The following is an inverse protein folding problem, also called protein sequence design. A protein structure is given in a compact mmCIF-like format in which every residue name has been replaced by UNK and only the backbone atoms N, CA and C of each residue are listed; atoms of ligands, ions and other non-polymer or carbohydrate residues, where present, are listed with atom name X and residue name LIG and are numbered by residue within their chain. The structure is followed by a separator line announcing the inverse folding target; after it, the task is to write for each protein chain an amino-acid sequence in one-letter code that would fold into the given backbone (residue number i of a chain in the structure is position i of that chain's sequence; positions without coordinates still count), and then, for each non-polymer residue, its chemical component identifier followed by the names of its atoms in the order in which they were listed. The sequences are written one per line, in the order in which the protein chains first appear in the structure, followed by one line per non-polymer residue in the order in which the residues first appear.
data_IF_254860187787
#
_entry.id   IF_254860187787
#
_cell.length_a   1.000
_cell.length_b   1.000
_cell.length_c   1.000
_cell.angle_alpha   90.00
_cell.angle_beta   90.00
_cell.angle_gamma   90.00
#
_symmetry.space_group_name_H-M   'P 1'
#
loop_
_entity.id
_entity.type
_entity.pdbx_description
1 polymer ?
#
# COMPACT_ATOMS: atom_id res chain seq x y z
N UNK A 1 5.35 0.66 -8.67
CA UNK A 1 6.26 0.25 -7.33
C UNK A 1 7.59 -0.34 -7.90
N UNK A 2 7.10 -1.80 -7.54
CA UNK A 2 7.85 -2.87 -7.45
C UNK A 2 8.99 -2.52 -9.05
N UNK A 3 8.13 -2.36 -10.09
CA UNK A 3 9.20 -2.65 -10.88
C UNK A 3 10.00 -0.87 -10.96
N UNK A 4 9.77 0.03 -10.65
CA UNK A 4 10.26 0.83 -10.48
C UNK A 4 11.21 0.32 -9.80
N UNK A 5 11.25 0.10 -8.82
CA UNK A 5 12.28 -0.57 -7.71
C UNK A 5 13.37 -1.17 -8.32
N UNK A 6 12.75 -2.30 -9.52
CA UNK A 6 13.84 -3.66 -9.76
C UNK A 6 14.24 -2.58 -11.02
N UNK A 7 13.82 -1.38 -11.91
CA UNK A 7 14.35 -1.09 -12.96
C UNK A 7 15.80 -0.11 -12.08
N UNK A 8 15.23 0.56 -10.66
CA UNK A 8 16.78 1.27 -10.33
C UNK A 8 17.46 0.25 -9.24
N UNK A 9 17.58 -1.12 -9.77
CA UNK A 9 18.44 -1.46 -8.58
C UNK A 9 19.94 -1.52 -8.46
N UNK A 10 20.46 -0.81 -9.50
CA UNK A 10 21.62 -0.24 -9.86
C UNK A 10 21.66 1.37 -9.47
N UNK A 11 20.73 1.76 -9.68
CA UNK A 11 20.68 3.77 -9.26
C UNK A 11 21.89 3.82 -8.22
N UNK A 12 22.59 4.35 -7.85
CA UNK A 12 22.65 5.67 -6.71
C UNK A 12 22.17 5.96 -6.40
N UNK A 13 22.35 5.50 -4.62
CA UNK A 13 21.63 6.75 -3.60
C UNK A 13 20.14 6.15 -3.83
N UNK A 14 19.58 5.83 -4.02
CA UNK A 14 18.37 5.49 -4.73
C UNK A 14 17.52 3.92 -3.65
N UNK A 15 16.15 4.86 -3.07
CA UNK A 15 15.92 3.99 -1.95
C UNK A 15 14.34 3.45 -2.76
N UNK A 16 14.33 1.90 -2.30
CA UNK A 16 12.90 1.29 -2.91
C UNK A 16 11.70 2.03 -2.09
N UNK A 17 10.89 1.89 -2.73
CA UNK A 17 9.46 2.54 -2.24
C UNK A 17 8.41 1.29 -2.44
N UNK A 18 7.76 1.04 -0.96
CA UNK A 18 6.53 0.04 -1.02
C UNK A 18 5.36 0.72 -0.12
N UNK A 19 4.58 0.03 -0.29
CA UNK A 19 2.85 0.28 0.15
C UNK A 19 2.42 -0.18 1.30
N UNK A 20 2.35 0.48 2.29
CA UNK A 20 2.15 -0.07 3.47
C UNK A 20 0.66 -0.39 3.49
N UNK A 21 0.12 -1.42 3.67
CA UNK A 21 -1.37 -1.91 3.90
C UNK A 21 -2.41 -1.25 4.85
N UNK A 22 -3.78 -1.05 3.94
CA UNK A 22 -4.16 -0.13 4.73
C UNK A 22 -4.79 -1.17 6.06
N UNK A 23 -4.62 -0.54 7.22
CA UNK A 23 -5.42 -1.14 8.22
C UNK A 23 -6.45 -0.65 8.09
N UNK A 24 -7.60 -1.64 7.92
CA UNK A 24 -9.28 -1.05 7.76
C UNK A 24 -9.16 -1.40 9.58
N UNK A 25 -9.29 -0.20 10.61
CA UNK A 25 -10.23 0.05 11.92
C UNK A 25 -11.51 -0.72 11.72
N UNK A 26 -11.51 -1.36 12.38
CA UNK A 26 -13.31 -1.75 12.57
C UNK A 26 -13.33 -1.02 13.76
N UNK A 27 -13.14 -0.32 14.56
CA UNK A 27 -13.38 0.34 15.33
C UNK A 27 -14.29 1.50 15.20
N UNK A 28 -15.21 1.86 15.77
CA UNK A 28 -16.76 2.50 15.61
C UNK A 28 -16.00 3.73 14.96
N UNK A 29 -17.13 4.39 14.18
CA UNK A 29 -16.25 6.16 13.53
C UNK A 29 -15.78 6.67 14.80
N UNK A 30 -14.52 6.92 14.62
CA UNK A 30 -14.12 8.21 15.30
C UNK A 30 -15.63 9.56 15.72
N UNK A 31 -15.20 9.79 16.91
CA UNK A 31 -16.49 11.19 16.76
C UNK A 31 -15.94 11.92 16.02
N UNK A 32 -16.33 12.99 15.05
CA UNK A 32 -15.92 13.47 13.59
C UNK A 32 -14.54 14.59 14.45
N UNK A 33 -13.74 14.68 14.40
CA UNK A 33 -12.87 15.12 14.64
C UNK A 33 -12.76 16.85 14.17
N UNK A 34 -13.57 17.73 14.77
CA UNK A 34 -13.63 18.83 14.83
C UNK A 34 -12.68 19.64 14.17
N UNK A 35 -12.64 20.21 13.17
CA UNK A 35 -11.81 20.64 12.41
C UNK A 35 -11.28 22.25 12.98
N UNK A 36 -10.50 22.32 13.94
CA UNK A 36 -9.97 23.80 14.23
C UNK A 36 -10.11 24.38 13.56
N UNK A 37 -10.97 25.54 13.36
CA UNK A 37 -11.56 26.90 12.45
C UNK A 37 -10.05 27.54 12.58
N UNK A 38 -9.26 28.05 11.88
CA UNK A 38 -8.15 28.83 11.75
C UNK A 38 -8.92 30.28 11.64
N UNK A 39 -8.92 31.15 12.51
CA UNK A 39 -9.13 32.43 12.13
C UNK A 39 -7.98 33.47 11.87
N UNK A 40 -7.04 32.71 12.33
CA UNK A 40 -5.48 33.93 12.29
C UNK A 40 -4.78 33.27 11.47
N UNK A 41 -3.90 33.81 10.94
CA UNK A 41 -2.83 32.86 9.48
C UNK A 41 -1.71 32.62 10.86
N UNK A 42 -1.72 33.36 12.12
CA UNK A 42 -0.52 32.57 13.00
C UNK A 42 -0.84 31.37 13.29
N UNK A 43 -2.25 30.39 13.57
CA UNK A 43 -2.68 29.73 13.85
C UNK A 43 -1.92 28.25 13.40
N UNK A 44 -1.74 27.31 14.04
CA UNK A 44 -0.84 25.82 13.90
C UNK A 44 -2.31 25.21 13.49
N UNK A 45 -1.86 25.10 12.25
CA UNK A 45 -2.59 23.99 11.48
C UNK A 45 -3.17 22.88 12.32
N UNK A 46 -3.65 21.93 12.26
CA UNK A 46 -4.22 20.54 12.50
C UNK A 46 -2.87 19.39 12.15
N UNK A 47 -2.38 18.79 12.54
CA UNK A 47 -1.21 17.70 12.05
C UNK A 47 -2.01 16.70 11.18
N UNK A 48 -3.52 16.57 12.11
CA UNK A 48 -3.95 15.47 11.15
C UNK A 48 -4.94 15.97 9.48
N UNK A 49 -4.58 16.71 9.07
CA UNK A 49 -5.03 17.33 8.02
C UNK A 49 -4.15 16.63 6.41
N UNK A 50 -2.88 15.73 6.78
CA UNK A 50 -2.24 14.65 5.47
C UNK A 50 -3.60 13.57 5.90
N UNK A 51 -3.97 13.35 4.39
CA UNK A 51 -4.92 12.04 4.15
C UNK A 51 -3.92 10.93 4.12
N UNK A 52 -4.05 10.13 5.57
CA UNK A 52 -3.12 8.96 5.37
C UNK A 52 -3.44 8.08 4.44
N UNK A 53 -4.34 8.09 3.50
CA UNK A 53 -4.71 7.05 2.85
C UNK A 53 -3.69 5.58 2.52
N UNK A 54 -2.62 5.75 1.70
CA UNK A 54 -1.39 4.96 1.11
C UNK A 54 -0.05 5.84 1.66
N UNK A 55 0.09 5.12 3.01
CA UNK A 55 1.85 5.18 3.43
C UNK A 55 2.42 4.88 2.92
N UNK A 56 3.73 5.43 2.37
CA UNK A 56 4.85 4.76 1.69
C UNK A 56 5.76 4.76 2.70
N UNK A 57 6.29 3.51 3.12
CA UNK A 57 7.39 3.37 3.34
C UNK A 57 8.89 3.14 2.76
N UNK A 58 9.71 3.50 3.01
CA UNK A 58 11.25 3.22 3.02
C UNK A 58 11.69 2.49 3.61
N UNK A 59 11.73 0.98 2.98
CA UNK A 59 12.50 -0.06 3.67
C UNK A 59 13.56 -0.55 3.04
N UNK A 60 14.71 -0.45 3.74
CA UNK A 60 16.36 -0.81 2.95
C UNK A 60 17.08 -1.52 4.21
N UNK A 61 16.74 -2.87 4.07
CA UNK A 61 18.04 -3.63 5.07
C UNK A 61 19.21 -3.28 4.74
N UNK A 62 19.50 -3.27 3.35
CA UNK A 62 21.15 -3.53 3.28
C UNK A 62 21.40 -2.08 2.40
N UNK A 63 22.12 -1.29 2.76
CA UNK A 63 22.85 -0.26 1.87
C UNK A 63 24.16 -0.68 1.43
N UNK A 64 23.81 -0.89 -0.12
CA UNK A 64 25.33 -1.26 -0.46
C UNK A 64 26.31 -0.06 -0.77
N UNK A 65 27.61 0.07 -1.12
CA UNK A 65 28.82 0.91 -0.80
C UNK A 65 28.23 2.11 -1.96
N UNK A 66 27.53 1.68 -2.71
CA UNK A 66 26.55 3.01 -4.10
C UNK A 66 25.54 3.68 -3.13
N UNK A 67 25.24 3.29 -1.96
CA UNK A 67 23.91 4.04 -1.59
C UNK A 67 22.24 3.40 -1.62
N UNK A 68 22.74 2.77 -2.81
CA UNK A 68 21.52 1.59 -3.17
C UNK A 68 21.41 1.05 -2.02
N UNK A 69 19.84 0.67 -1.65
CA UNK A 69 18.99 -0.09 -1.10
C UNK A 69 18.01 -1.01 -1.50
N UNK A 70 18.35 -1.71 -2.81
CA UNK A 70 17.66 -1.87 -3.49
C UNK A 70 17.55 -3.38 -3.23
N UNK A 71 16.99 -4.58 -2.82
CA UNK A 71 17.91 -5.99 -2.69
C UNK A 71 16.72 -6.52 -3.68
N UNK A 72 17.63 -6.68 -4.69
CA UNK A 72 16.59 -7.54 -6.17
C UNK A 72 15.89 -8.94 -5.41
N UNK A 73 16.51 -9.72 -4.97
CA UNK A 73 16.03 -11.16 -4.03
C UNK A 73 14.63 -10.58 -3.33
N UNK A 74 14.63 -9.71 -3.03
CA UNK A 74 13.28 -8.98 -1.75
C UNK A 74 12.26 -8.69 -2.68
N UNK A 75 12.53 -8.00 -3.89
CA UNK A 75 11.79 -7.26 -4.76
C UNK A 75 10.99 -8.38 -5.64
N UNK A 76 12.11 -9.06 -6.22
CA UNK A 76 11.10 -10.73 -6.78
C UNK A 76 10.42 -11.00 -6.17
N UNK A 77 10.75 -11.66 -4.66
CA UNK A 77 9.63 -12.30 -3.92
C UNK A 77 8.45 -11.67 -3.48
N UNK A 78 8.51 -10.40 -3.40
CA UNK A 78 7.40 -9.50 -3.66
C UNK A 78 6.55 -9.54 -5.11
N UNK A 79 7.03 -9.42 -5.81
CA UNK A 79 6.37 -9.62 -7.51
C UNK A 79 5.50 -10.96 -6.86
N UNK A 80 6.61 -12.15 -6.89
CA UNK A 80 5.91 -13.34 -6.79
C UNK A 80 4.85 -13.44 -5.64
N UNK A 81 4.44 -12.77 -4.48
CA UNK A 81 3.57 -12.94 -3.49
C UNK A 81 2.64 -12.28 -4.58
N UNK A 82 2.65 -11.02 -4.86
CA UNK A 82 1.73 -10.52 -5.62
C UNK A 82 1.17 -10.74 -6.14
N UNK A 83 1.59 -11.58 -7.34
CA UNK A 83 1.35 -12.79 -8.26
C UNK A 83 0.72 -14.02 -7.38
N UNK A 84 0.32 -14.56 -6.57
CA UNK A 84 0.02 -15.80 -5.88
C UNK A 84 -1.17 -14.89 -5.16
N UNK A 85 -1.10 -13.77 -4.97
CA UNK A 85 -2.33 -12.67 -4.33
C UNK A 85 -3.19 -12.97 -5.14
N UNK A 86 -3.13 -12.15 -6.63
CA UNK A 86 -3.92 -11.73 -7.27
C UNK A 86 -4.55 -13.11 -7.93
N UNK A 87 -3.99 -14.23 -8.25
CA UNK A 87 -4.71 -15.11 -8.80
C UNK A 87 -5.81 -16.06 -7.80
N UNK A 88 -5.04 -16.13 -5.72
CA UNK A 88 -6.65 -15.90 -5.28
C UNK A 88 -7.40 -15.43 -5.24
N UNK A 89 -7.07 -14.34 -5.53
CA UNK A 89 -8.14 -13.36 -5.49
C UNK A 89 -9.52 -13.43 -6.43
N UNK A 90 -8.18 -13.64 -7.69
CA UNK A 90 -9.04 -13.64 -8.95
C UNK A 90 -10.51 -14.96 -9.17
N UNK A 91 -9.80 -16.54 -8.31
CA UNK A 91 -10.57 -17.50 -8.30
C UNK A 91 -11.18 -17.24 -7.09
N UNK A 92 -11.06 -16.95 -6.25
CA UNK A 92 -12.24 -16.02 -4.86
C UNK A 92 -13.18 -15.69 -5.85
N UNK A 93 -13.12 -14.44 -6.41
CA UNK A 93 -13.68 -13.72 -7.38
C UNK A 93 -14.54 -14.60 -8.09
N UNK A 94 -14.63 -15.55 -9.32
CA UNK A 94 -14.79 -15.96 -10.03
C UNK A 94 -15.86 -17.08 -9.20
N UNK A 95 -15.48 -18.00 -7.97
CA UNK A 95 -15.64 -18.81 -7.23
C UNK A 95 -17.60 -18.16 -6.37
N UNK A 96 -17.16 -16.75 -6.10
CA UNK A 96 -18.20 -16.14 -5.99
C UNK A 96 -19.54 -15.52 -7.07
N UNK A 97 -19.04 -14.99 -8.26
CA UNK A 97 -19.88 -14.93 -8.57
C UNK A 97 -20.77 -16.18 -9.28
N UNK A 98 -19.62 -17.27 -9.31
CA UNK A 98 -20.25 -18.53 -9.13
C UNK A 98 -21.48 -19.15 -8.40
N UNK A 99 -21.52 -18.94 -7.04
CA UNK A 99 -22.11 -19.31 -6.38
C UNK A 99 -23.70 -18.49 -6.34
N UNK A 100 -23.45 -17.03 -6.69
CA UNK A 100 -24.23 -16.71 -6.98
C UNK A 100 -25.34 -16.45 -8.21
N UNK A 101 -24.29 -16.97 -8.96
CA UNK A 101 -25.23 -17.87 -10.33
C UNK A 101 -26.59 -18.50 -10.10
N UNK A 102 -25.83 -19.53 -9.00
CA UNK A 102 -26.22 -21.07 -8.69
C UNK A 102 -27.28 -20.49 -8.18
N UNK A 103 -27.28 -19.53 -7.04
CA UNK A 103 -28.71 -18.91 -6.35
C UNK A 103 -29.61 -18.53 -6.81
N UNK A 104 -29.24 -18.07 -8.26
CA UNK A 104 -30.31 -17.12 -8.72
C UNK A 104 -30.68 -17.98 -9.93
N UNK A 105 -30.23 -19.41 -9.96
CA UNK A 105 -31.32 -20.41 -10.83
C UNK A 105 -30.77 -20.37 -12.24
N UNK A 106 -29.67 -19.20 -12.29
CA UNK A 106 -29.35 -18.89 -14.06
C UNK A 106 -27.79 -20.13 -14.52
N UNK A 107 -27.97 -21.13 -14.95
CA UNK A 107 -27.07 -22.33 -15.41
C UNK A 107 -26.31 -21.48 -16.41
#
# INVERSE_FOLDING_TARGET
MLADNVANSDTPDFRPRDLVEPRFNLALPAAPVLALARTDAGHRASPDADDPSFARTTSGFQIRPAGNAVSLEDEMMKIADNQMDFQTVSALYSKGLGLIKLAVGKK
#
